data_IF_876518722570
#
_entry.id   IF_876518722570
#
_cell.length_a   1.000
_cell.length_b   1.000
_cell.length_c   1.000
_cell.angle_alpha   90.00
_cell.angle_beta   90.00
_cell.angle_gamma   90.00
#
_symmetry.space_group_name_H-M   'P 1'
#
loop_
_entity.id
_entity.type
_entity.pdbx_description
1 polymer ?
#
# COMPACT_ATOMS: atom_id res chain seq x y z
N UNK A 1 4.54 22.72 2.97
CA UNK A 1 4.20 21.84 3.50
C UNK A 1 3.73 20.22 2.76
N UNK A 2 3.89 19.58 4.39
CA UNK A 2 3.73 17.94 3.25
C UNK A 2 1.97 17.52 4.07
N UNK A 3 1.45 16.65 3.05
CA UNK A 3 0.56 16.56 3.20
C UNK A 3 0.36 14.95 3.41
N UNK A 4 -0.43 14.33 4.49
CA UNK A 4 -0.71 12.92 5.05
C UNK A 4 -1.27 12.20 3.46
N UNK A 5 -0.33 11.05 3.46
CA UNK A 5 -0.77 10.10 2.03
C UNK A 5 -2.07 9.41 2.34
N UNK A 6 -2.63 9.35 3.17
CA UNK A 6 -4.13 8.68 3.87
C UNK A 6 -5.32 9.45 3.56
N UNK A 7 -5.10 11.03 3.65
CA UNK A 7 -6.57 11.67 3.73
C UNK A 7 -6.01 13.23 3.27
N UNK A 8 -4.73 13.16 2.41
CA UNK A 8 -4.39 14.62 1.79
C UNK A 8 -4.32 15.82 2.56
N UNK A 9 -5.06 15.94 4.35
CA UNK A 9 -4.81 17.12 4.49
C UNK A 9 -3.34 17.65 5.16
N UNK A 10 -3.32 18.84 5.48
CA UNK A 10 -1.60 19.05 5.99
C UNK A 10 -1.21 18.27 7.10
N UNK A 11 0.21 17.78 7.33
CA UNK A 11 0.83 17.16 8.18
C UNK A 11 1.20 18.76 9.16
N UNK A 12 1.19 18.29 10.93
CA UNK A 12 1.73 19.39 11.41
C UNK A 12 3.13 18.94 12.11
N UNK A 13 3.90 19.92 12.66
CA UNK A 13 4.99 19.18 12.88
C UNK A 13 5.25 17.95 13.85
N UNK A 14 6.61 17.10 13.50
CA UNK A 14 6.83 16.08 14.03
C UNK A 14 5.65 14.90 13.27
N UNK A 15 4.79 15.29 12.28
CA UNK A 15 4.19 14.11 11.81
C UNK A 15 4.68 13.65 10.80
N UNK A 16 5.42 12.86 10.16
CA UNK A 16 6.19 11.98 8.43
C UNK A 16 5.33 11.21 7.90
N UNK A 17 4.21 11.65 6.85
CA UNK A 17 3.67 10.69 6.11
C UNK A 17 2.36 10.42 5.59
N UNK A 18 1.66 10.17 7.17
CA UNK A 18 0.61 9.90 7.52
C UNK A 18 0.23 10.99 9.36
N UNK A 19 -0.94 11.06 9.62
CA UNK A 19 -1.54 11.38 10.69
C UNK A 19 -1.48 10.49 11.48
N UNK A 20 -0.83 10.17 12.62
CA UNK A 20 -1.75 9.23 13.95
C UNK A 20 -3.00 8.75 13.83
N UNK A 21 -3.95 9.34 13.45
CA UNK A 21 -5.05 8.60 13.32
C UNK A 21 -5.47 8.21 12.09
N UNK A 22 -4.86 8.48 11.31
CA UNK A 22 -4.81 8.02 9.37
C UNK A 22 -4.02 6.52 9.15
N UNK A 23 -2.53 6.56 9.72
CA UNK A 23 -1.93 5.37 10.10
C UNK A 23 -2.83 4.46 10.98
N UNK A 24 -3.62 4.96 11.94
CA UNK A 24 -3.95 4.19 12.90
C UNK A 24 -5.42 3.37 12.05
N UNK A 25 -6.06 4.09 11.03
CA UNK A 25 -7.19 3.32 10.41
C UNK A 25 -6.15 2.56 9.21
N UNK A 26 -5.18 2.50 8.55
CA UNK A 26 -5.00 1.92 7.56
C UNK A 26 -3.95 0.49 7.86
N UNK A 27 -2.98 0.76 9.03
CA UNK A 27 -2.19 -0.12 9.43
C UNK A 27 -2.76 -0.96 11.07
N UNK A 28 -3.44 -0.34 11.09
CA UNK A 28 -3.88 -0.55 12.70
C UNK A 28 -3.33 -0.13 13.88
N UNK A 29 -2.27 0.28 13.69
CA UNK A 29 -1.36 0.89 14.46
C UNK A 29 -1.10 2.34 14.27
N UNK A 30 -0.24 3.49 15.39
CA UNK A 30 0.09 4.95 15.08
C UNK A 30 1.43 4.38 14.44
N UNK A 31 2.44 3.77 14.73
CA UNK A 31 3.22 3.32 14.25
C UNK A 31 3.38 2.81 12.78
N UNK A 32 4.11 3.69 11.69
CA UNK A 32 3.87 3.19 10.00
C UNK A 32 5.09 1.76 10.33
N UNK A 33 4.06 1.05 9.32
CA UNK A 33 5.01 -0.42 9.19
C UNK A 33 6.49 0.01 8.32
N UNK A 34 7.59 -0.64 8.18
CA UNK A 34 8.63 0.03 7.66
C UNK A 34 8.30 -1.08 6.00
N UNK A 35 8.66 -0.94 4.89
CA UNK A 35 8.80 -1.39 3.68
C UNK A 35 10.04 -1.86 3.25
N UNK A 36 10.67 -3.27 4.15
CA UNK A 36 11.97 -3.33 4.09
C UNK A 36 12.39 -4.04 2.31
N UNK A 37 11.99 -3.50 1.55
CA UNK A 37 12.35 -4.30 0.15
C UNK A 37 12.28 -2.94 -0.70
N UNK A 38 13.95 -3.11 -1.63
CA UNK A 38 14.00 -2.32 -2.63
C UNK A 38 13.08 -2.47 -3.71
N UNK A 39 13.38 -1.32 -4.55
CA UNK A 39 12.53 -1.07 -5.89
C UNK A 39 12.59 -1.90 -6.26
N UNK A 40 14.04 -2.88 -7.28
CA UNK A 40 13.64 -4.18 -7.61
C UNK A 40 13.63 -5.34 -6.73
N UNK A 41 13.79 -5.27 -5.95
CA UNK A 41 13.18 -6.69 -5.00
C UNK A 41 11.73 -6.80 -5.30
N UNK A 42 10.83 -5.70 -4.97
CA UNK A 42 9.61 -5.73 -5.61
C UNK A 42 8.89 -6.02 -6.99
N UNK A 43 9.69 -5.12 -7.88
CA UNK A 43 9.32 -5.45 -8.99
C UNK A 43 9.84 -7.07 -9.50
N UNK A 44 10.96 -7.78 -9.04
CA UNK A 44 11.29 -9.10 -9.31
C UNK A 44 10.25 -9.93 -8.76
N UNK A 45 10.09 -9.40 -7.54
CA UNK A 45 8.68 -10.02 -6.64
C UNK A 45 7.88 -10.46 -7.16
N UNK A 46 7.18 -9.47 -7.80
CA UNK A 46 6.03 -9.05 -8.45
C UNK A 46 5.97 -9.69 -9.84
N UNK A 47 6.82 -9.95 -10.79
CA UNK A 47 7.08 -11.20 -12.15
C UNK A 47 7.12 -12.33 -11.41
N UNK A 48 7.74 -12.65 -10.76
CA UNK A 48 7.55 -13.95 -10.14
C UNK A 48 6.29 -14.40 -10.01
N UNK A 49 5.53 -13.67 -8.84
CA UNK A 49 4.02 -13.82 -8.80
C UNK A 49 3.23 -13.97 -9.92
N UNK A 50 3.45 -13.17 -11.15
CA UNK A 50 2.70 -13.36 -12.60
C UNK A 50 2.99 -14.43 -13.07
N UNK A 51 4.71 -14.87 -13.36
CA UNK A 51 4.55 -15.98 -13.87
C UNK A 51 4.02 -17.35 -13.24
N UNK A 52 3.94 -17.37 -11.51
CA UNK A 52 3.32 -18.63 -11.25
C UNK A 52 2.39 -18.72 -11.19
N UNK A 53 1.45 -17.76 -11.82
CA UNK A 53 -0.24 -17.90 -11.96
C UNK A 53 -0.84 -18.31 -12.96
N UNK A 54 -1.03 -19.50 -13.29
CA UNK A 54 -1.95 -20.47 -14.55
C UNK A 54 -3.05 -19.95 -15.22
N UNK A 55 -3.77 -18.44 -14.66
CA UNK A 55 -4.90 -17.85 -15.34
C UNK A 55 -4.18 -16.48 -15.59
N UNK A 56 -4.76 -16.37 -17.56
CA UNK A 56 -4.09 -15.32 -17.61
C UNK A 56 -5.36 -14.06 -17.89
N UNK A 57 -5.67 -13.36 -16.61
CA UNK A 57 -6.52 -12.32 -16.43
C UNK A 57 -6.25 -11.30 -15.47
N UNK A 58 -5.64 -9.79 -16.09
CA UNK A 58 -5.58 -9.45 -14.83
C UNK A 58 -4.01 -8.75 -14.84
N UNK A 59 -3.27 -7.97 -15.68
CA UNK A 59 -1.87 -7.53 -16.30
C UNK A 59 -0.93 -7.23 -15.44
N UNK A 60 -1.54 -6.83 -14.24
CA UNK A 60 -0.61 -6.26 -13.14
C UNK A 60 -0.73 -6.45 -12.24
N UNK A 61 0.71 -6.98 -12.20
CA UNK A 61 1.48 -7.50 -10.67
C UNK A 61 0.77 -7.35 -9.39
N UNK A 62 0.54 -7.78 -8.68
CA UNK A 62 0.57 -7.50 -7.17
C UNK A 62 0.68 -8.69 -6.22
N UNK A 63 1.56 -8.19 -4.94
CA UNK A 63 1.55 -8.61 -3.68
C UNK A 63 1.11 -8.29 -2.81
N UNK A 64 0.57 -9.54 -2.14
CA UNK A 64 -0.21 -9.71 -1.31
C UNK A 64 0.66 -9.74 0.25
N UNK A 65 0.21 -8.44 1.00
CA UNK A 65 1.06 -8.03 1.72
C UNK A 65 0.69 -8.62 3.49
N UNK A 66 1.30 -8.46 4.61
CA UNK A 66 0.94 -8.56 6.17
C UNK A 66 2.16 -8.16 7.03
N UNK A 67 1.55 -7.19 8.46
CA UNK A 67 1.82 -6.42 8.95
C UNK A 67 2.87 -7.48 10.03
N UNK A 68 3.58 -7.89 10.13
CA UNK A 68 4.65 -8.86 10.97
C UNK A 68 4.85 -7.55 12.07
N UNK A 69 4.90 -8.23 13.31
CA UNK A 69 4.72 -7.68 14.62
C UNK A 69 5.54 -8.64 15.42
N UNK A 70 6.94 -8.04 15.87
CA UNK A 70 7.77 -9.44 16.95
C UNK A 70 8.14 -7.85 18.03
N UNK A 71 8.17 -8.80 19.25
CA UNK A 71 8.44 -8.03 20.55
C UNK A 71 9.32 -7.01 20.49
N UNK A 72 9.50 -5.88 20.50
CA UNK A 72 10.82 -4.84 21.06
C UNK A 72 11.79 -4.71 19.42
N UNK A 73 10.72 -5.09 17.89
CA UNK A 73 11.38 -4.90 16.68
C UNK A 73 10.23 -4.16 16.18
N UNK A 74 10.47 -2.70 15.10
CA UNK A 74 9.35 -1.99 14.41
C UNK A 74 8.93 -2.83 13.67
N UNK A 75 8.05 -2.98 13.38
CA UNK A 75 5.93 -2.96 12.52
C UNK A 75 7.25 -3.19 11.67
N UNK A 76 6.74 -4.36 10.44
CA UNK A 76 7.49 -4.19 8.86
C UNK A 76 6.21 -5.12 7.99
N UNK A 77 6.11 -4.58 6.92
CA UNK A 77 5.81 -5.25 5.78
C UNK A 77 6.17 -6.42 5.65
N UNK A 78 5.84 -7.85 5.27
CA UNK A 78 6.43 -9.31 4.95
C UNK A 78 5.41 -9.28 3.76
N UNK A 79 5.96 -9.92 2.67
CA UNK A 79 5.30 -10.60 1.32
C UNK A 79 4.72 -11.94 1.95
N UNK A 80 3.78 -11.91 1.79
CA UNK A 80 2.41 -13.12 1.95
C UNK A 80 1.77 -13.90 0.65
N UNK A 81 0.75 -15.09 0.66
CA UNK A 81 0.62 -15.85 -0.21
C UNK A 81 -0.71 -15.10 -0.04
N UNK A 82 -2.44 -16.03 -0.23
CA UNK A 82 -3.22 -15.73 -0.31
C UNK A 82 -3.99 -15.20 1.21
N UNK A 83 -3.13 -14.53 2.01
CA UNK A 83 -3.89 -14.37 3.03
C UNK A 83 -3.46 -13.11 3.58
N UNK A 84 -2.90 -12.14 2.71
CA UNK A 84 -2.38 -10.80 3.33
C UNK A 84 -3.34 -9.82 3.31
N UNK A 85 -3.28 -9.13 4.35
CA UNK A 85 -4.66 -8.18 4.84
C UNK A 85 -4.37 -6.68 3.81
N UNK A 86 -2.93 -6.53 2.78
CA UNK A 86 -2.51 -5.60 2.58
C UNK A 86 -2.19 -5.96 1.13
N UNK A 87 -2.32 -4.88 -0.09
CA UNK A 87 -2.46 -5.53 -1.47
C UNK A 87 -0.93 -4.14 -1.81
N UNK A 88 -0.08 -4.68 -2.74
CA UNK A 88 0.84 -3.30 -2.75
C UNK A 88 1.15 -3.95 -4.49
N UNK A 89 0.65 -2.63 -5.44
CA UNK A 89 0.98 -2.73 -6.53
C UNK A 89 1.78 -1.67 -6.87
N UNK A 90 3.11 -2.41 -7.57
CA UNK A 90 4.54 -1.97 -7.77
C UNK A 90 4.05 -0.90 -9.09
N UNK A 91 4.59 0.76 -9.26
CA UNK A 91 4.52 1.28 -10.14
C UNK A 91 4.87 0.74 -11.68
N UNK A 92 4.14 0.66 -12.54
CA UNK A 92 4.37 0.68 -13.43
C UNK A 92 4.99 1.54 -14.58
N UNK A 93 6.56 1.16 -15.23
CA UNK A 93 6.70 2.23 -16.00
C UNK A 93 6.32 2.36 -17.60
N UNK A 94 4.75 2.02 -17.81
CA UNK A 94 3.91 2.21 -18.96
C UNK A 94 2.60 3.27 -18.34
N UNK A 95 3.29 3.87 -17.34
CA UNK A 95 1.83 4.65 -16.42
C UNK A 95 2.67 5.50 -15.58
N UNK A 96 3.59 6.41 -15.73
CA UNK A 96 3.92 7.34 -14.74
C UNK A 96 3.07 7.67 -13.51
N UNK A 97 2.20 7.55 -13.55
CA UNK A 97 0.92 8.27 -12.53
C UNK A 97 -0.02 7.08 -11.87
N UNK A 98 -0.20 5.84 -12.58
CA UNK A 98 -0.74 5.04 -11.87
C UNK A 98 -1.69 4.82 -10.50
N UNK A 99 -0.53 4.70 -9.86
CA UNK A 99 -0.72 4.47 -8.41
C UNK A 99 -1.71 5.82 -7.79
N UNK A 100 -0.89 6.90 -8.04
CA UNK A 100 -1.68 8.13 -7.68
C UNK A 100 -3.12 8.65 -8.32
N UNK A 101 -3.40 7.93 -9.45
CA UNK A 101 -4.62 7.73 -9.98
C UNK A 101 -5.28 7.17 -9.38
N UNK A 102 -4.98 5.56 -9.33
CA UNK A 102 -5.69 5.04 -8.32
C UNK A 102 -5.97 5.34 -7.08
N UNK A 103 -5.14 5.99 -6.35
CA UNK A 103 -5.49 6.30 -4.89
C UNK A 103 -6.75 7.68 -5.01
N UNK A 104 -6.53 8.43 -6.06
CA UNK A 104 -7.28 9.77 -6.09
C UNK A 104 -8.85 9.36 -6.45
N UNK A 105 -8.48 8.04 -7.16
CA UNK A 105 -10.30 7.68 -7.62
C UNK A 105 -11.01 7.07 -6.34
N UNK A 106 -10.30 6.46 -5.92
CA UNK A 106 -10.60 5.59 -4.21
C UNK A 106 -11.08 6.57 -3.28
N UNK A 107 -10.24 8.04 -3.48
CA UNK A 107 -10.93 9.18 -2.63
C UNK A 107 -12.04 9.79 -3.30
N UNK A 108 -12.14 9.87 -4.54
CA UNK A 108 -13.27 10.16 -5.06
C UNK A 108 -14.57 9.81 -4.56
N UNK A 109 -14.45 8.57 -4.62
CA UNK A 109 -15.76 7.48 -4.42
C UNK A 109 -15.84 7.65 -3.11
N UNK A 110 -14.98 7.58 -2.01
CA UNK A 110 -15.52 7.97 -0.54
C UNK A 110 -16.38 9.02 -0.53
N UNK A 111 -15.87 10.06 -0.83
CA UNK A 111 -16.29 11.53 -1.02
C UNK A 111 -17.96 11.80 -1.79
N UNK A 112 -17.80 10.20 -3.09
CA UNK A 112 -19.19 10.42 -3.58
C UNK A 112 -19.94 9.35 -2.64
N UNK A 113 -19.71 9.06 -1.52
CA UNK A 113 -20.33 8.00 -0.10
C UNK A 113 -20.64 6.23 -1.44
N UNK A 114 -19.59 5.98 -2.30
CA UNK A 114 -19.63 4.66 -3.23
C UNK A 114 -18.96 3.52 -1.90
N UNK A 115 -19.25 2.94 -1.85
CA UNK A 115 -18.43 1.84 -1.06
C UNK A 115 -17.15 1.00 -1.65
N UNK A 116 -16.42 1.36 -1.03
CA UNK A 116 -15.09 1.08 -1.41
C UNK A 116 -14.61 -0.16 -0.44
N UNK A 117 -13.95 -1.09 -1.14
CA UNK A 117 -12.81 -1.81 -0.31
C UNK A 117 -11.32 -1.42 -0.14
N UNK A 118 -10.90 -0.82 0.90
CA UNK A 118 -9.77 -0.63 0.96
C UNK A 118 -8.79 -1.70 0.63
N UNK A 119 -8.21 -1.71 -0.65
CA UNK A 119 -7.06 -2.84 -1.02
C UNK A 119 -6.26 -1.93 -1.65
N UNK A 120 -4.91 -0.84 -1.22
CA UNK A 120 -4.22 -0.58 -1.13
C UNK A 120 -3.12 -0.19 -0.36
N UNK A 121 -1.29 -0.68 -0.39
CA UNK A 121 -0.77 -0.28 0.36
C UNK A 121 -0.14 0.04 -1.13
#
# INVERSE_FOLDING_TARGET
MKRCLYCYQELTDGEKDFHPRCAKKIFGSTDIPLLLYAKDEIESLAEKVVRSQTTLTGVQAKLSLDIEKIKGEPQRFTIVGLWGRYILKPQTEQFDHLSEVEDLTMHLAELAKIIIYSIFC
#
